data_IF_314057894930
#
_entry.id   IF_314057894930
#
_cell.length_a   1.000
_cell.length_b   1.000
_cell.length_c   1.000
_cell.angle_alpha   90.00
_cell.angle_beta   90.00
_cell.angle_gamma   90.00
#
_symmetry.space_group_name_H-M   'P 1'
#
loop_
_entity.id
_entity.type
_entity.pdbx_description
1 polymer ?
#
# COMPACT_ATOMS: atom_id res chain seq x y z
N UNK A 1 7.70 11.41 6.68
CA UNK A 1 7.22 10.12 6.99
C UNK A 1 5.96 9.94 5.90
N UNK A 2 6.48 8.43 5.33
CA UNK A 2 5.11 7.85 4.42
C UNK A 2 4.32 6.93 4.76
N UNK A 3 2.78 6.70 5.04
CA UNK A 3 2.26 5.49 5.31
C UNK A 3 1.71 5.11 4.29
N UNK A 4 0.89 3.92 4.83
CA UNK A 4 0.05 3.11 4.17
C UNK A 4 -1.29 3.18 4.57
N UNK A 5 -2.05 3.12 4.21
CA UNK A 5 -3.38 2.81 4.69
C UNK A 5 -4.53 1.93 3.96
N UNK A 6 -5.38 1.05 4.67
CA UNK A 6 -6.33 0.10 3.39
C UNK A 6 -7.47 1.18 4.46
N UNK A 7 -8.11 1.38 3.19
CA UNK A 7 -9.80 1.61 3.43
C UNK A 7 -10.80 0.41 3.46
N UNK A 8 -11.66 -0.24 3.29
CA UNK A 8 -12.67 -1.06 3.76
C UNK A 8 -12.98 -1.67 1.82
N UNK A 9 -12.90 -0.79 1.32
CA UNK A 9 -13.16 -0.64 -0.39
C UNK A 9 -11.87 -1.60 -0.87
N UNK A 10 -10.65 -1.73 -0.21
CA UNK A 10 -9.82 -2.68 -0.61
C UNK A 10 -8.50 -1.69 -1.12
N UNK A 11 -9.14 -0.16 -0.65
CA UNK A 11 -7.90 0.82 -1.46
C UNK A 11 -6.82 0.70 -0.69
N UNK A 12 -5.38 1.03 -0.95
CA UNK A 12 -4.73 1.70 -0.47
C UNK A 12 -4.48 2.67 -0.71
N UNK A 13 -4.06 4.09 0.41
CA UNK A 13 -3.11 5.24 0.38
C UNK A 13 -2.04 5.29 0.86
N UNK A 14 -1.38 5.67 -0.08
CA UNK A 14 0.25 6.23 0.19
C UNK A 14 0.56 7.89 0.43
N UNK A 15 0.45 8.30 1.25
CA UNK A 15 0.78 9.42 2.09
C UNK A 15 2.10 9.86 3.00
N UNK A 16 2.23 11.48 2.42
CA UNK A 16 3.32 11.63 3.57
C UNK A 16 2.57 12.70 4.24
N UNK A 17 3.56 12.36 5.40
CA UNK A 17 3.31 13.59 6.65
C UNK A 17 5.04 13.77 7.73
N UNK A 18 4.72 15.02 7.84
CA UNK A 18 5.72 15.64 8.92
C UNK A 18 5.97 14.93 10.50
N UNK A 19 4.43 14.71 10.69
CA UNK A 19 3.57 14.66 12.13
C UNK A 19 2.75 13.09 11.72
N UNK A 20 3.52 12.02 12.09
CA UNK A 20 2.59 10.58 12.10
C UNK A 20 1.62 10.67 13.12
N UNK A 21 1.56 10.85 14.15
CA UNK A 21 0.87 11.12 15.70
C UNK A 21 -0.03 11.93 15.56
N UNK A 22 0.31 13.06 15.48
CA UNK A 22 -1.30 13.87 14.40
C UNK A 22 -2.06 13.39 13.79
N UNK A 23 -1.58 12.80 12.88
CA UNK A 23 -1.72 12.24 11.56
C UNK A 23 -2.67 11.02 12.07
N UNK A 24 -2.22 10.14 12.74
CA UNK A 24 -2.57 9.03 12.93
C UNK A 24 -4.20 9.15 13.69
N UNK A 25 -3.97 10.41 14.64
CA UNK A 25 -5.25 11.07 15.67
C UNK A 25 -6.23 11.38 14.37
N UNK A 26 -6.57 12.50 13.53
CA UNK A 26 -6.62 12.88 12.44
C UNK A 26 -7.72 11.91 11.67
N UNK A 27 -6.24 11.06 11.14
CA UNK A 27 -7.41 9.66 10.61
C UNK A 27 -8.62 9.01 11.05
N UNK A 28 -8.01 8.57 12.19
CA UNK A 28 -8.83 8.14 13.22
C UNK A 28 -10.37 8.68 13.40
N UNK A 29 -10.61 10.21 13.08
CA UNK A 29 -11.45 10.65 13.69
C UNK A 29 -12.10 11.46 12.63
N UNK A 30 -11.85 11.30 11.15
CA UNK A 30 -11.95 12.06 10.13
C UNK A 30 -12.51 11.20 8.85
N UNK A 31 -12.56 9.73 9.48
CA UNK A 31 -13.49 8.15 8.81
C UNK A 31 -14.35 8.06 9.54
N UNK A 32 -15.63 7.86 8.62
CA UNK A 32 -16.68 6.79 9.69
C UNK A 32 -16.25 4.92 9.03
N UNK A 33 -15.56 5.16 8.27
CA UNK A 33 -14.83 3.72 7.79
C UNK A 33 -14.00 3.49 8.56
N UNK A 34 -13.27 1.93 8.77
CA UNK A 34 -12.52 1.68 9.04
C UNK A 34 -11.11 1.83 8.49
N UNK A 35 -10.06 2.65 8.97
CA UNK A 35 -9.19 2.77 8.30
C UNK A 35 -8.20 2.58 8.91
N UNK A 36 -7.31 1.27 8.19
CA UNK A 36 -6.13 0.41 9.21
C UNK A 36 -5.13 0.74 8.30
N UNK A 37 -4.26 1.06 9.76
CA UNK A 37 -2.67 1.69 9.17
C UNK A 37 -1.52 -0.04 8.88
N UNK A 38 -1.59 0.22 7.64
CA UNK A 38 -0.73 -0.98 7.37
C UNK A 38 0.72 -0.54 7.69
N UNK A 39 1.53 0.43 7.35
CA UNK A 39 3.08 0.73 7.69
C UNK A 39 3.10 2.16 7.74
N UNK A 40 4.24 2.80 8.75
CA UNK A 40 4.82 3.75 8.02
C UNK A 40 6.35 3.29 7.94
N UNK A 41 7.46 4.47 6.93
CA UNK A 41 8.34 4.29 6.71
C UNK A 41 8.92 5.78 6.66
N UNK A 42 10.64 5.47 7.29
CA UNK A 42 11.04 7.35 7.07
C UNK A 42 11.16 7.27 5.49
N UNK A 43 11.07 8.62 5.09
CA UNK A 43 10.92 9.58 3.35
C UNK A 43 10.06 10.74 3.70
N UNK A 44 10.49 11.08 2.59
CA UNK A 44 10.18 13.01 2.41
C UNK A 44 8.85 12.73 1.18
N UNK A 45 8.72 14.44 0.52
CA UNK A 45 7.79 13.90 -0.31
C UNK A 45 8.23 14.03 -1.68
N UNK A 46 9.54 13.88 -1.84
CA UNK A 46 9.86 13.28 -3.26
C UNK A 46 10.01 11.73 -3.74
N UNK A 47 9.66 10.83 -1.95
CA UNK A 47 9.37 9.40 -2.25
C UNK A 47 8.21 8.93 -2.04
N UNK A 48 8.07 9.95 -1.99
CA UNK A 48 6.00 9.92 -1.97
C UNK A 48 5.19 9.77 -2.92
N UNK A 49 5.97 11.24 -3.89
CA UNK A 49 5.89 11.57 -5.37
C UNK A 49 6.62 9.77 -6.47
N UNK A 50 7.58 9.56 -5.91
CA UNK A 50 8.04 8.87 -6.71
C UNK A 50 7.21 7.11 -6.67
N UNK A 51 6.77 6.78 -5.33
CA UNK A 51 6.02 6.03 -5.38
C UNK A 51 4.91 5.77 -5.78
N UNK A 52 3.72 7.02 -5.39
CA UNK A 52 2.67 7.38 -6.65
C UNK A 52 3.54 7.25 -8.32
N UNK A 53 4.24 7.64 -8.91
CA UNK A 53 4.64 6.99 -9.97
C UNK A 53 5.17 5.90 -10.39
N UNK A 54 5.49 5.07 -9.28
CA UNK A 54 5.55 3.47 -9.57
C UNK A 54 4.73 2.59 -9.88
N UNK A 55 3.19 3.35 -8.57
CA UNK A 55 2.10 2.80 -8.22
C UNK A 55 0.98 3.14 -9.55
N UNK A 56 1.66 4.07 -10.53
CA UNK A 56 0.96 4.98 -11.31
C UNK A 56 -0.52 3.97 -11.98
N UNK A 57 -0.31 2.94 -12.40
CA UNK A 57 -0.86 1.76 -12.98
C UNK A 57 -2.08 1.48 -12.15
N UNK A 58 -1.65 1.13 -11.02
CA UNK A 58 -3.10 0.94 -10.22
C UNK A 58 -3.04 2.10 -9.07
N UNK A 59 -3.00 3.70 -9.60
CA UNK A 59 -3.79 4.28 -9.08
C UNK A 59 -5.20 4.61 -9.28
N UNK A 60 -6.45 4.49 -8.96
CA UNK A 60 -7.51 4.35 -8.35
C UNK A 60 -7.86 5.77 -8.55
N UNK A 61 -8.08 6.66 -8.11
CA UNK A 61 -8.25 8.29 -7.88
C UNK A 61 -7.25 9.16 -6.83
N UNK A 62 -6.42 10.19 -7.21
CA UNK A 62 -6.04 10.88 -6.18
C UNK A 62 -4.86 10.12 -5.43
N UNK A 63 -4.69 9.81 -3.99
CA UNK A 63 -3.65 9.28 -3.53
C UNK A 63 -4.16 7.99 -2.96
N UNK A 64 -5.20 7.08 -4.06
CA UNK A 64 -5.75 5.79 -3.49
C UNK A 64 -5.51 4.88 -4.77
N UNK A 65 -4.78 3.80 -4.21
CA UNK A 65 -4.82 2.90 -4.91
C UNK A 65 -4.91 1.13 -4.91
N UNK A 66 -5.25 0.56 -5.57
CA UNK A 66 -5.79 -0.92 -5.85
C UNK A 66 -4.47 -1.52 -4.77
N UNK A 67 -5.44 -2.60 -4.20
CA UNK A 67 -4.86 -3.41 -3.13
C UNK A 67 -4.24 -4.71 -3.82
N UNK A 68 -3.36 -4.39 -5.07
CA UNK A 68 -2.57 -5.23 -6.21
C UNK A 68 -1.14 -5.89 -5.31
N UNK A 69 -1.14 -7.59 -5.55
CA UNK A 69 0.10 -8.21 -5.13
C UNK A 69 0.83 -7.38 -5.28
N UNK A 70 1.52 -6.79 -6.04
CA UNK A 70 2.79 -5.66 -6.29
C UNK A 70 2.73 -4.73 -5.07
N UNK A 71 1.84 -4.34 -4.98
CA UNK A 71 1.92 -2.95 -3.41
C UNK A 71 1.87 -3.84 -2.73
N UNK A 72 0.80 -4.55 -1.92
CA UNK A 72 0.66 -5.50 -1.15
C UNK A 72 2.36 -6.15 -0.78
N UNK A 73 3.01 -6.50 -1.82
CA UNK A 73 4.49 -7.70 -1.69
C UNK A 73 5.38 -6.20 -1.21
N UNK A 74 5.38 -4.96 -1.87
CA UNK A 74 6.64 -4.03 -1.61
C UNK A 74 6.02 -3.91 -0.12
N UNK A 75 4.14 -3.13 0.67
CA UNK A 75 4.66 -3.19 2.32
C UNK A 75 4.58 -4.19 3.27
N UNK A 76 4.59 -5.63 2.59
CA UNK A 76 4.94 -6.39 3.41
C UNK A 76 6.84 -6.87 3.65
N UNK A 77 7.40 -6.22 2.32
CA UNK A 77 8.92 -6.17 2.15
C UNK A 77 9.64 -5.43 3.34
N UNK A 78 8.65 -4.46 3.42
CA UNK A 78 9.52 -3.14 3.92
C UNK A 78 9.13 -3.28 5.62
N UNK A 79 8.25 -4.44 5.74
CA UNK A 79 7.92 -5.41 7.60
C UNK A 79 9.00 -5.89 7.85
N UNK A 80 9.24 -6.65 6.84
CA UNK A 80 10.15 -8.14 7.50
C UNK A 80 10.95 -7.97 6.20
N UNK A 81 12.25 -7.74 6.08
CA UNK A 81 13.18 -7.80 5.03
C UNK A 81 13.52 -9.27 4.78
N UNK A 82 14.15 -10.06 6.25
CA UNK A 82 14.06 -11.39 6.14
C UNK A 82 12.95 -12.70 6.32
N UNK A 83 12.18 -12.33 6.35
CA UNK A 83 10.47 -13.18 6.29
C UNK A 83 10.98 -13.25 4.83
N UNK A 84 10.37 -12.04 3.96
CA UNK A 84 10.56 -11.68 2.65
C UNK A 84 11.22 -12.75 2.14
N UNK A 85 12.33 -12.48 2.29
CA UNK A 85 13.96 -13.06 1.06
C UNK A 85 13.67 -14.53 1.57
N UNK A 86 13.26 -15.07 2.63
CA UNK A 86 12.94 -16.82 2.86
C UNK A 86 11.35 -17.10 2.18
N UNK A 87 10.34 -15.86 1.71
CA UNK A 87 9.01 -16.44 1.42
C UNK A 87 9.55 -16.28 -0.57
N UNK A 88 10.62 -15.69 -0.96
CA UNK A 88 10.75 -15.49 -2.09
C UNK A 88 11.56 -17.03 -2.77
N UNK A 89 12.88 -17.73 -2.07
CA UNK A 89 13.55 -18.27 -2.18
C UNK A 89 12.40 -19.97 -2.12
N UNK A 90 11.33 -20.13 -1.44
CA UNK A 90 10.72 -20.76 -1.54
C UNK A 90 9.19 -20.90 -2.63
N UNK A 91 8.68 -19.84 -3.10
CA UNK A 91 7.69 -19.66 -3.94
C UNK A 91 8.40 -20.49 -5.16
N UNK A 92 7.87 -21.36 -6.30
CA UNK A 92 8.18 -21.96 -7.34
C UNK A 92 7.86 -21.05 -8.26
N UNK A 93 8.70 -20.85 -9.51
CA UNK A 93 8.46 -19.85 -10.37
C UNK A 93 7.04 -20.24 -11.14
N UNK A 94 5.92 -19.22 -10.78
CA UNK A 94 4.96 -18.68 -12.02
C UNK A 94 3.60 -19.71 -11.74
N UNK A 95 2.64 -18.32 -11.76
CA UNK A 95 1.35 -18.55 -11.70
C UNK A 95 1.06 -17.15 -12.69
N UNK A 96 0.93 -17.01 -13.97
CA UNK A 96 0.07 -16.16 -14.83
C UNK A 96 -1.74 -16.65 -14.49
N UNK A 97 -2.10 -15.75 -13.63
CA UNK A 97 -3.78 -15.89 -14.05
C UNK A 97 -4.28 -14.61 -13.06
N UNK A 98 -4.94 -13.18 -13.46
CA UNK A 98 -5.91 -13.18 -13.54
C UNK A 98 -6.92 -12.67 -14.45
N UNK A 99 -7.21 -13.56 -15.41
CA UNK A 99 -7.90 -13.14 -16.56
C UNK A 99 -9.62 -12.89 -15.18
N UNK A 100 -10.33 -12.00 -15.52
CA UNK A 100 -11.45 -11.96 -14.93
C UNK A 100 -12.34 -11.21 -16.10
N UNK A 101 -12.38 -11.62 -17.36
CA UNK A 101 -13.73 -11.36 -17.90
C UNK A 101 -14.21 -12.60 -17.05
N UNK A 102 -15.58 -11.97 -16.70
CA UNK A 102 -16.97 -12.37 -17.11
C UNK A 102 -18.06 -11.60 -17.45
N UNK A 103 -19.00 -11.31 -18.60
CA UNK A 103 -20.02 -10.43 -18.48
C UNK A 103 -21.22 -11.38 -18.13
N UNK A 104 -22.41 -10.26 -17.48
CA UNK A 104 -23.73 -10.23 -17.72
C UNK A 104 -24.52 -9.35 -16.97
#
# INVERSE_FOLDING_TARGET
MIYFIQAENDLIKIGYTNDVKQRLRTLRTMSPERLNLMKTIKGDQKQETLLHRRFKHLRSHGEWFRSEQELLDYIIYLHSPEYYRELLQKKPKASKHFSSKNPY
#
